data_IF_034899229638
#
_entry.id   IF_034899229638
#
_cell.length_a   1.000
_cell.length_b   1.000
_cell.length_c   1.000
_cell.angle_alpha   90.00
_cell.angle_beta   90.00
_cell.angle_gamma   90.00
#
_symmetry.space_group_name_H-M   'P 1'
#
loop_
_entity.id
_entity.type
_entity.pdbx_description
1 polymer ?
#
# COMPACT_ATOMS: atom_id res chain seq x y z
N UNK A 1 -15.00 -11.84 -0.19
CA UNK A 1 -14.31 -11.34 -1.44
C UNK A 1 -12.99 -12.48 -1.61
N UNK A 2 -12.84 -12.63 -3.47
CA UNK A 2 -11.43 -13.53 -3.35
C UNK A 2 -10.15 -12.79 -3.58
N UNK A 3 -8.98 -13.00 -2.84
CA UNK A 3 -7.81 -11.83 -2.88
C UNK A 3 -7.18 -12.02 -4.07
N UNK A 4 -7.60 -11.00 -4.81
CA UNK A 4 -6.27 -11.07 -6.08
C UNK A 4 -4.82 -11.05 -5.95
N UNK A 5 -4.13 -11.82 -6.90
CA UNK A 5 -2.64 -11.89 -7.14
C UNK A 5 -1.96 -11.06 -6.21
N UNK A 6 -2.56 -9.21 -6.54
CA UNK A 6 -1.36 -8.64 -6.36
C UNK A 6 -1.76 -7.39 -4.92
N UNK A 7 -2.97 -8.44 -4.52
CA UNK A 7 -3.54 -7.89 -2.97
C UNK A 7 -2.89 -8.32 -1.65
N UNK A 8 -2.97 -7.47 -0.68
CA UNK A 8 -2.53 -7.94 0.68
C UNK A 8 -3.54 -9.12 1.15
N UNK A 9 -2.84 -10.02 1.63
CA UNK A 9 -3.61 -10.65 2.52
C UNK A 9 -3.75 -10.09 3.73
N UNK A 10 -5.06 -10.70 4.76
CA UNK A 10 -5.58 -10.15 5.74
C UNK A 10 -4.16 -9.81 7.35
N UNK A 11 -3.42 -10.99 7.29
CA UNK A 11 -2.40 -11.02 7.75
C UNK A 11 -1.40 -10.24 7.60
N UNK A 12 -0.84 -9.85 5.93
CA UNK A 12 0.17 -8.60 5.83
C UNK A 12 -0.54 -7.63 6.23
N UNK A 13 -2.17 -7.15 6.22
CA UNK A 13 -2.14 -6.12 6.18
C UNK A 13 -2.69 -5.55 7.96
N UNK A 14 -2.72 -6.86 8.83
CA UNK A 14 -3.09 -6.66 10.28
C UNK A 14 -1.66 -6.02 10.61
N UNK A 15 -0.47 -6.53 10.22
CA UNK A 15 0.58 -6.07 9.93
C UNK A 15 1.28 -5.02 9.61
N UNK A 16 0.86 -4.27 8.41
CA UNK A 16 1.07 -2.80 8.07
C UNK A 16 0.37 -1.79 8.56
N UNK A 17 -1.29 -2.09 8.57
CA UNK A 17 -2.31 -1.20 9.03
C UNK A 17 -1.77 -0.22 10.31
N UNK A 18 -0.93 -0.69 10.99
CA UNK A 18 -0.14 -0.11 12.62
C UNK A 18 0.92 1.09 11.95
N UNK A 19 1.41 0.85 11.49
CA UNK A 19 3.16 1.47 10.77
C UNK A 19 2.27 2.72 9.49
N UNK A 20 0.97 2.68 9.06
CA UNK A 20 0.68 4.12 8.41
C UNK A 20 0.28 4.92 9.56
N UNK A 21 0.51 6.21 9.00
CA UNK A 21 -0.05 7.58 9.79
C UNK A 21 -1.08 7.74 9.71
N UNK A 22 -1.20 7.54 11.23
CA UNK A 22 -2.38 7.87 12.01
C UNK A 22 -2.54 9.25 11.82
N UNK A 23 -2.86 10.13 11.34
CA UNK A 23 -3.73 11.05 11.60
C UNK A 23 -4.45 12.19 10.69
N UNK A 24 -5.83 11.78 10.53
CA UNK A 24 -7.31 12.55 10.04
C UNK A 24 -7.04 13.85 10.91
N UNK A 25 -6.64 15.16 10.48
CA UNK A 25 -7.66 16.30 10.55
C UNK A 25 -8.41 16.40 9.34
N UNK A 26 -9.45 16.70 9.54
CA UNK A 26 -10.76 17.08 8.84
C UNK A 26 -11.10 15.94 8.15
N UNK A 27 -10.96 15.71 6.33
CA UNK A 27 -11.64 14.37 6.08
C UNK A 27 -11.64 13.20 6.06
N UNK A 28 -12.16 12.11 6.06
CA UNK A 28 -12.38 10.97 6.57
C UNK A 28 -10.86 10.13 5.66
N UNK A 29 -10.33 9.43 6.00
CA UNK A 29 -9.06 8.85 4.94
C UNK A 29 -10.08 8.04 3.72
N UNK A 30 -9.48 8.43 2.92
CA UNK A 30 -10.05 7.06 1.52
C UNK A 30 -9.06 5.63 2.35
N UNK A 31 -9.93 4.49 2.11
CA UNK A 31 -9.51 3.02 2.81
C UNK A 31 -7.75 2.90 2.18
N UNK A 32 -6.75 2.84 3.16
CA UNK A 32 -5.47 2.78 3.11
C UNK A 32 -5.14 1.56 2.43
N UNK A 33 -5.96 0.58 2.72
CA UNK A 33 -5.66 -0.92 2.31
C UNK A 33 -5.85 -0.95 0.65
N UNK A 34 -7.38 -0.25 0.38
CA UNK A 34 -7.35 -0.16 -1.43
C UNK A 34 -5.78 0.85 -1.76
N UNK A 35 -6.01 1.63 -1.16
CA UNK A 35 -4.82 2.22 -2.10
C UNK A 35 -3.13 1.32 -1.86
N UNK A 36 -2.80 1.03 -1.08
CA UNK A 36 -1.99 0.51 -0.87
C UNK A 36 -1.87 -0.73 -1.48
N UNK A 37 -3.22 -1.44 -1.76
CA UNK A 37 -3.46 -2.24 -3.20
C UNK A 37 -2.94 -1.66 -4.31
N UNK A 38 -3.55 -0.41 -4.90
CA UNK A 38 -3.46 -0.16 -6.03
C UNK A 38 -1.47 0.56 -6.24
N UNK A 39 -0.85 0.64 -4.94
CA UNK A 39 0.09 0.71 -5.02
C UNK A 39 0.75 -0.45 -5.47
N UNK A 40 0.79 -1.78 -4.67
CA UNK A 40 1.30 -2.42 -4.66
C UNK A 40 1.32 -3.54 -6.44
N UNK A 41 -0.09 -3.20 -6.63
CA UNK A 41 -0.14 -3.45 -8.16
C UNK A 41 0.33 -3.06 -9.11
N UNK A 42 0.80 -1.58 -8.86
CA UNK A 42 1.55 -0.69 -10.41
C UNK A 42 3.11 -1.20 -9.80
N UNK A 43 3.16 -1.56 -8.51
CA UNK A 43 4.88 -1.89 -8.18
C UNK A 43 5.09 -3.08 -8.82
N UNK A 44 4.09 -4.15 -8.99
CA UNK A 44 4.34 -5.96 -9.14
C UNK A 44 3.83 -5.84 -10.56
N UNK A 45 3.52 -5.14 -11.25
CA UNK A 45 3.37 -5.06 -12.70
C UNK A 45 3.90 -4.19 -13.54
N UNK A 46 4.69 -2.92 -12.78
CA UNK A 46 5.71 -2.03 -14.11
C UNK A 46 4.45 -1.20 -14.81
N UNK A 47 3.05 -1.37 -14.50
CA UNK A 47 2.29 -0.67 -15.90
C UNK A 47 2.25 1.05 -14.75
N UNK A 48 2.03 1.70 -15.89
CA UNK A 48 1.99 3.32 -15.66
C UNK A 48 0.79 3.63 -14.82
N UNK A 49 1.30 4.71 -13.52
CA UNK A 49 -0.31 4.85 -12.79
C UNK A 49 -1.30 5.27 -13.34
N UNK A 50 -1.47 5.38 -14.69
CA UNK A 50 -3.20 6.12 -14.92
C UNK A 50 -3.91 4.76 -15.44
N UNK A 51 -3.06 3.26 -15.12
CA UNK A 51 -3.48 2.12 -15.85
C UNK A 51 -4.16 1.34 -14.53
N UNK A 52 -3.78 2.12 -13.12
CA UNK A 52 -4.38 1.60 -11.53
C UNK A 52 -5.45 1.57 -12.21
N UNK A 53 -6.16 0.01 -11.68
CA UNK A 53 -7.69 -0.51 -11.77
C UNK A 53 -8.83 0.87 -10.75
N UNK A 54 -9.55 1.00 -11.49
CA UNK A 54 -10.32 2.08 -10.57
C UNK A 54 -10.92 1.46 -9.57
N UNK A 55 -10.74 0.07 -9.14
CA UNK A 55 -11.35 -0.95 -7.89
C UNK A 55 -10.82 -0.16 -6.42
N UNK A 56 -8.74 0.22 -7.19
CA UNK A 56 -8.02 0.56 -6.06
C UNK A 56 -8.38 2.81 -5.87
N UNK A 57 -9.02 2.90 -6.69
CA UNK A 57 -9.95 4.33 -6.45
C UNK A 57 -8.69 5.41 -7.47
N UNK A 58 -8.71 6.63 -7.14
CA UNK A 58 -8.41 7.32 -8.53
C UNK A 58 -6.72 7.31 -8.28
N UNK A 59 -5.98 6.49 -9.77
CA UNK A 59 -4.75 6.41 -10.08
C UNK A 59 -3.98 7.94 -9.28
N UNK A 60 -4.35 9.37 -9.41
CA UNK A 60 -3.38 10.36 -8.23
C UNK A 60 -4.03 9.94 -7.13
N UNK A 61 -4.51 10.00 -6.67
CA UNK A 61 -4.74 9.30 -5.05
C UNK A 61 -3.65 8.12 -4.71
N UNK A 62 -3.38 7.18 -5.88
CA UNK A 62 -2.63 6.03 -5.42
C UNK A 62 -1.05 7.09 -5.00
N UNK A 63 -0.55 7.90 -6.25
CA UNK A 63 0.53 8.06 -6.53
C UNK A 63 0.43 9.31 -5.90
N UNK A 64 0.14 10.52 -5.11
CA UNK A 64 -0.22 11.54 -4.35
C UNK A 64 0.06 10.50 -2.83
N UNK A 65 -0.78 9.79 -2.62
CA UNK A 65 -0.11 8.97 -1.51
C UNK A 65 1.29 8.39 -1.06
N UNK A 66 1.52 7.61 -2.59
CA UNK A 66 3.16 6.91 -2.68
C UNK A 66 4.03 7.65 -2.09
N UNK A 67 3.76 9.05 -2.35
CA UNK A 67 4.52 10.31 -2.93
C UNK A 67 4.71 10.46 -1.25
N UNK A 68 3.54 11.04 -0.57
CA UNK A 68 3.45 11.78 0.74
C UNK A 68 3.92 10.57 1.43
N UNK A 69 4.45 8.97 1.39
CA UNK A 69 4.13 8.23 2.25
C UNK A 69 5.86 8.17 2.08
N UNK A 70 6.63 8.02 1.15
CA UNK A 70 7.88 8.07 0.99
C UNK A 70 8.54 9.12 1.68
N UNK A 71 7.81 10.71 1.33
CA UNK A 71 8.65 11.59 1.92
C UNK A 71 8.49 11.68 3.83
N UNK A 72 7.82 10.90 3.94
CA UNK A 72 7.35 10.25 5.19
C UNK A 72 8.14 9.14 5.82
N UNK A 73 8.89 8.60 5.20
CA UNK A 73 9.84 7.55 5.43
C UNK A 73 8.65 6.24 6.05
N UNK A 74 7.74 6.27 5.43
CA UNK A 74 6.79 5.39 5.59
C UNK A 74 7.06 3.61 5.22
N UNK A 75 7.61 3.91 3.82
CA UNK A 75 7.81 2.96 2.77
C UNK A 75 8.62 2.09 3.76
N UNK A 76 9.94 2.72 3.97
CA UNK A 76 10.94 2.20 5.00
C UNK A 76 10.71 1.47 6.43
N UNK A 77 9.82 1.07 7.23
CA UNK A 77 9.20 0.83 8.48
C UNK A 77 8.15 -0.01 7.15
N UNK A 78 7.55 -0.05 6.50
CA UNK A 78 6.60 -0.96 6.13
C UNK A 78 7.49 -2.24 5.01
N UNK A 79 8.48 -1.78 4.66
CA UNK A 79 9.81 -2.81 4.43
C UNK A 79 10.44 -3.26 5.37
N UNK A 80 10.82 -2.63 6.25
CA UNK A 80 11.27 -3.24 7.72
C UNK A 80 10.93 -4.39 7.98
N UNK A 81 8.98 -4.14 8.65
CA UNK A 81 8.19 -5.18 9.35
C UNK A 81 7.55 -6.21 8.39
N UNK A 82 8.00 -6.09 6.88
CA UNK A 82 7.49 -7.13 5.80
C UNK A 82 8.97 -7.97 6.05
N UNK A 83 10.14 -7.24 6.02
CA UNK A 83 11.08 -8.16 6.45
C UNK A 83 11.54 -9.03 7.62
N UNK A 84 11.01 -8.48 8.54
CA UNK A 84 11.06 -9.32 9.64
C UNK A 84 9.87 -10.00 9.68
N UNK A 85 9.27 -10.00 9.17
CA UNK A 85 7.53 -11.24 9.35
C UNK A 85 7.97 -12.37 8.26
N UNK A 86 8.72 -11.92 7.33
CA UNK A 86 9.19 -13.33 6.42
C UNK A 86 10.68 -13.29 6.66
N UNK A 87 11.56 -13.25 8.00
CA UNK A 87 12.79 -13.32 8.42
C UNK A 87 13.68 -13.47 7.02
N UNK A 88 13.51 -12.27 6.27
CA UNK A 88 14.33 -11.58 5.08
C UNK A 88 13.77 -12.47 4.22
N UNK A 89 12.62 -13.26 3.69
CA UNK A 89 12.28 -13.72 2.29
C UNK A 89 11.26 -13.08 1.62
N UNK A 90 11.83 -11.70 1.99
CA UNK A 90 11.11 -10.99 0.99
C UNK A 90 11.39 -11.15 -0.31
N UNK A 91 9.71 -12.12 -1.47
CA UNK A 91 9.78 -12.03 -2.58
C UNK A 91 9.00 -10.83 -3.48
N UNK A 92 9.53 -9.51 -3.18
CA UNK A 92 9.30 -8.53 -3.90
C UNK A 92 8.99 -8.84 -5.47
#
# INVERSE_FOLDING_TARGET
>A
MTRRRYELTDREWEILSPLLPNKPRGVPRVDDRRVLNGILWRFRTGSPWAEIPERYGPSTTCYNRFVRWRKAGVWDRLLEAVSKAYDGDIVM
#
